data_IF_043702649320
#
_entry.id   IF_043702649320
#
_cell.length_a   1.000
_cell.length_b   1.000
_cell.length_c   1.000
_cell.angle_alpha   90.00
_cell.angle_beta   90.00
_cell.angle_gamma   90.00
#
_symmetry.space_group_name_H-M   'P 1'
#
loop_
_entity.id
_entity.type
_entity.pdbx_description
1 polymer ?
#
# COMPACT_ATOMS: atom_id res chain seq x y z
N UNK A 1 -9.14 -14.91 -3.16
CA UNK A 1 -8.33 -14.50 -4.11
C UNK A 1 -7.26 -14.30 -3.66
N UNK A 2 -6.06 -14.58 -4.19
CA UNK A 2 -4.87 -13.96 -4.19
C UNK A 2 -4.35 -12.91 -4.14
N UNK A 3 -3.22 -12.17 -3.53
CA UNK A 3 -2.93 -10.92 -4.13
C UNK A 3 -1.01 -11.24 -4.52
N UNK A 4 -0.78 -10.23 -5.55
CA UNK A 4 0.42 -10.07 -6.10
C UNK A 4 0.88 -8.86 -7.31
N UNK A 5 1.87 -8.66 -7.77
CA UNK A 5 2.44 -7.84 -8.11
C UNK A 5 2.86 -8.43 -9.78
N UNK A 6 2.38 -7.45 -10.39
CA UNK A 6 2.72 -7.65 -12.16
C UNK A 6 4.01 -7.41 -12.07
N UNK A 7 4.92 -8.53 -12.94
CA UNK A 7 6.15 -8.36 -13.09
C UNK A 7 6.73 -8.29 -14.91
N UNK A 8 5.70 -8.94 -15.24
CA UNK A 8 6.10 -8.88 -16.72
C UNK A 8 4.75 -9.35 -17.96
N UNK A 9 3.96 -8.29 -18.70
CA UNK A 9 3.57 -8.49 -19.67
C UNK A 9 3.68 -8.47 -21.04
N UNK A 10 3.06 -9.58 -21.73
CA UNK A 10 3.50 -9.79 -23.17
C UNK A 10 2.38 -9.22 -24.02
N UNK A 11 2.56 -8.14 -24.53
CA UNK A 11 1.06 -7.79 -25.61
C UNK A 11 1.90 -8.09 -27.31
N UNK A 12 1.32 -8.26 -28.23
CA UNK A 12 -0.34 -9.28 -28.14
C UNK A 12 -0.30 -10.08 -27.90
N UNK A 13 0.42 -11.13 -27.49
CA UNK A 13 0.27 -12.24 -27.03
C UNK A 13 -0.96 -12.67 -25.51
N UNK A 14 -1.31 -11.84 -25.09
CA UNK A 14 -2.11 -11.33 -23.69
C UNK A 14 -1.83 -12.30 -22.59
N UNK A 15 -0.67 -12.41 -22.59
CA UNK A 15 0.13 -13.41 -21.49
C UNK A 15 1.05 -12.70 -20.27
N UNK A 16 1.03 -12.41 -19.25
CA UNK A 16 1.99 -12.09 -18.05
C UNK A 16 2.07 -12.91 -17.06
N UNK A 17 3.09 -12.63 -15.78
CA UNK A 17 3.92 -13.01 -14.74
C UNK A 17 2.78 -12.12 -13.37
N UNK A 18 2.54 -13.01 -12.52
CA UNK A 18 2.43 -12.10 -11.02
C UNK A 18 2.90 -12.67 -10.10
N UNK A 19 4.14 -12.03 -9.72
CA UNK A 19 4.98 -12.49 -8.35
C UNK A 19 4.08 -12.40 -7.32
N UNK A 20 3.72 -13.25 -5.84
CA UNK A 20 3.36 -13.28 -5.32
C UNK A 20 4.38 -13.04 -4.06
N UNK A 21 4.75 -11.96 -3.10
CA UNK A 21 6.16 -11.08 -2.51
C UNK A 21 5.60 -11.30 -1.45
N UNK A 22 6.47 -12.17 -0.50
CA UNK A 22 6.93 -12.43 0.95
C UNK A 22 6.89 -14.22 1.04
N UNK A 23 6.64 -15.12 -0.08
CA UNK A 23 6.83 -16.04 -0.05
C UNK A 23 8.50 -16.19 -0.26
N UNK A 24 9.07 -17.22 0.06
CA UNK A 24 10.40 -17.32 -0.03
C UNK A 24 10.18 -18.89 -0.32
N UNK A 25 11.13 -19.62 -1.30
CA UNK A 25 11.40 -18.71 -2.49
C UNK A 25 9.95 -17.91 -3.13
N UNK A 26 10.47 -17.38 -4.12
CA UNK A 26 9.26 -16.58 -4.81
C UNK A 26 8.23 -17.11 -5.84
N UNK A 27 6.97 -17.18 -5.26
CA UNK A 27 6.03 -18.02 -6.24
C UNK A 27 5.77 -17.44 -7.41
N UNK A 28 5.77 -17.50 -8.59
CA UNK A 28 5.50 -16.79 -10.18
C UNK A 28 4.21 -17.87 -11.24
N UNK A 29 3.33 -16.91 -10.95
CA UNK A 29 1.88 -17.38 -11.45
C UNK A 29 2.00 -16.82 -12.59
N UNK A 30 1.60 -17.57 -13.86
CA UNK A 30 1.72 -17.18 -15.08
C UNK A 30 -0.12 -17.14 -15.33
N UNK A 31 -0.13 -15.74 -15.80
CA UNK A 31 -1.89 -15.98 -16.85
C UNK A 31 -1.82 -15.66 -18.58
N UNK A 32 -2.36 -16.38 -18.67
CA UNK A 32 -2.72 -17.24 -20.50
C UNK A 32 -4.01 -16.67 -20.35
N UNK A 33 -4.22 -16.04 -21.51
CA UNK A 33 -5.51 -16.02 -22.21
C UNK A 33 -5.71 -17.27 -22.93
N UNK A 34 -6.35 -17.83 -23.01
CA UNK A 34 -6.47 -19.33 -24.23
C UNK A 34 -6.99 -18.65 -25.31
N UNK A 35 -6.34 -18.98 -26.58
CA UNK A 35 -6.68 -18.22 -28.54
C UNK A 35 -8.25 -18.61 -28.21
N UNK A 36 -9.16 -19.45 -27.32
CA UNK A 36 -10.15 -19.78 -27.67
C UNK A 36 -11.37 -19.37 -26.78
N UNK A 37 -11.07 -18.51 -25.53
CA UNK A 37 -11.99 -18.32 -24.81
C UNK A 37 -12.30 -16.22 -24.96
N UNK A 38 -13.42 -16.63 -26.06
CA UNK A 38 -13.64 -15.07 -26.60
C UNK A 38 -14.59 -14.15 -25.47
N UNK A 39 -15.53 -15.44 -24.46
CA UNK A 39 -16.11 -14.08 -23.41
C UNK A 39 -15.80 -14.82 -21.56
N UNK A 40 -15.07 -14.01 -21.32
CA UNK A 40 -14.97 -14.32 -19.94
C UNK A 40 -13.53 -13.70 -18.71
N UNK A 41 -12.66 -13.56 -19.96
CA UNK A 41 -11.38 -12.87 -19.05
C UNK A 41 -10.46 -12.52 -20.01
N UNK A 42 -11.20 -11.38 -20.75
CA UNK A 42 -10.84 -10.05 -21.39
C UNK A 42 -9.35 -9.76 -20.14
N UNK A 43 -8.19 -9.41 -21.18
CA UNK A 43 -7.22 -8.56 -20.86
C UNK A 43 -7.65 -7.51 -20.30
N UNK A 44 -7.82 -6.87 -19.38
CA UNK A 44 -8.01 -5.85 -18.57
C UNK A 44 -6.91 -4.74 -19.43
N UNK A 45 -7.10 -3.82 -20.57
CA UNK A 45 -6.08 -3.03 -21.38
C UNK A 45 -5.37 -2.01 -20.24
N UNK A 46 -6.03 -1.46 -18.80
CA UNK A 46 -5.49 -1.02 -18.25
C UNK A 46 -4.01 -1.19 -17.21
N UNK A 47 -3.76 -2.93 -17.67
CA UNK A 47 -2.71 -3.78 -16.47
C UNK A 47 -1.43 -3.41 -16.85
N UNK A 48 -0.49 -2.87 -15.71
CA UNK A 48 0.80 -2.67 -16.62
C UNK A 48 1.66 -3.47 -15.43
N UNK A 49 3.05 -3.53 -15.85
CA UNK A 49 4.03 -3.97 -15.32
C UNK A 49 3.97 -2.82 -13.88
N UNK A 50 4.15 -3.09 -12.37
CA UNK A 50 4.31 -2.81 -10.87
C UNK A 50 2.69 -2.92 -10.63
N UNK A 51 2.14 -2.84 -11.69
CA UNK A 51 0.40 -2.98 -10.66
C UNK A 51 0.01 -4.22 -9.29
N UNK A 52 -0.34 -3.46 -8.30
CA UNK A 52 -1.07 -4.79 -7.52
C UNK A 52 -1.99 -5.06 -8.43
N UNK A 53 -2.44 -6.63 -7.77
CA UNK A 53 -3.66 -7.20 -8.55
C UNK A 53 -3.80 -7.96 -7.40
N UNK A 54 -5.96 -8.05 -7.55
CA UNK A 54 -6.17 -9.68 -6.98
C UNK A 54 -6.04 -10.63 -7.86
N UNK A 55 -6.42 -11.90 -7.50
CA UNK A 55 -6.44 -12.67 -8.82
C UNK A 55 -6.91 -14.23 -8.15
N UNK A 56 -7.50 -15.37 -8.87
CA UNK A 56 -7.73 -16.45 -8.52
C UNK A 56 -7.05 -17.31 -9.01
N UNK A 57 -6.24 -18.14 -8.19
CA UNK A 57 -5.37 -19.26 -8.60
C UNK A 57 -6.41 -20.87 -8.83
N UNK A 58 -6.34 -21.22 -10.54
CA UNK A 58 -6.70 -22.28 -10.85
C UNK A 58 -6.30 -23.70 -10.15
N UNK A 59 -6.67 -24.88 -10.43
CA UNK A 59 -5.80 -25.80 -9.47
C UNK A 59 -4.88 -26.24 -10.44
N UNK A 60 -4.61 -25.98 -11.46
CA UNK A 60 -3.51 -25.98 -12.10
C UNK A 60 -2.23 -25.24 -12.35
N UNK A 61 -2.58 -24.16 -11.33
CA UNK A 61 -1.91 -23.23 -10.95
C UNK A 61 -1.54 -22.00 -12.00
N UNK A 62 -2.54 -21.78 -12.18
CA UNK A 62 -2.42 -20.77 -13.87
C UNK A 62 -3.55 -19.42 -12.77
N UNK A 63 -3.07 -18.60 -12.69
CA UNK A 63 -3.95 -17.15 -12.32
C UNK A 63 -5.22 -16.74 -13.53
N UNK A 64 -6.21 -15.89 -12.97
CA UNK A 64 -7.15 -16.26 -13.61
C UNK A 64 -8.25 -14.55 -12.97
N UNK A 65 -9.07 -14.04 -13.42
CA UNK A 65 -9.97 -12.90 -13.09
C UNK A 65 -8.54 -11.94 -12.36
N UNK A 66 -7.76 -11.43 -13.30
CA UNK A 66 -6.75 -10.37 -12.71
C UNK A 66 -7.25 -9.21 -12.94
N UNK A 67 -7.49 -8.96 -11.56
CA UNK A 67 -8.02 -7.05 -11.64
C UNK A 67 -7.27 -6.52 -10.69
N UNK A 68 -6.92 -5.11 -11.27
CA UNK A 68 -6.12 -4.08 -10.52
C UNK A 68 -6.65 -3.79 -9.28
N UNK A 69 -5.92 -3.98 -8.15
CA UNK A 69 -5.99 -3.43 -6.59
C UNK A 69 -5.26 -2.02 -6.79
N UNK A 70 -5.86 -1.30 -5.44
CA UNK A 70 -5.58 -0.06 -5.69
C UNK A 70 -3.95 0.16 -5.05
N UNK A 71 -3.33 -0.41 -4.86
CA UNK A 71 -2.53 -0.47 -3.64
C UNK A 71 -2.83 0.00 -2.13
N UNK A 72 -1.84 -0.18 -1.45
CA UNK A 72 -2.31 0.62 -0.05
C UNK A 72 -2.07 2.04 -0.14
N UNK A 73 -2.82 2.96 0.81
CA UNK A 73 -2.98 3.81 0.73
C UNK A 73 -3.34 4.57 2.35
N UNK A 74 -2.83 6.02 2.96
CA UNK A 74 -2.95 6.17 4.42
C UNK A 74 -3.17 7.53 4.21
N UNK A 75 -4.38 8.31 5.14
CA UNK A 75 -4.32 9.78 5.53
C UNK A 75 -4.09 9.69 6.53
N UNK A 76 -4.02 10.94 7.28
CA UNK A 76 -2.63 11.34 8.31
C UNK A 76 -3.25 12.75 9.01
N UNK A 77 -3.77 13.19 9.67
CA UNK A 77 -4.01 14.42 10.46
C UNK A 77 -4.09 14.55 12.08
N UNK A 78 -3.63 15.77 12.06
CA UNK A 78 -3.76 16.10 13.85
C UNK A 78 -4.86 17.41 13.91
N UNK A 79 -5.39 16.93 15.02
CA UNK A 79 -6.05 17.99 15.89
C UNK A 79 -5.90 18.99 15.76
N UNK A 80 -4.82 19.29 16.10
CA UNK A 80 -4.01 20.76 16.70
C UNK A 80 -3.25 20.62 15.34
N UNK A 81 -2.54 21.45 14.23
CA UNK A 81 -1.39 21.53 13.94
C UNK A 81 -0.13 22.20 14.07
N UNK A 82 -1.28 23.79 14.98
CA UNK A 82 -0.46 24.68 15.58
C UNK A 82 -0.23 24.80 17.26
N UNK A 83 0.68 24.44 18.34
CA UNK A 83 0.61 24.21 19.52
C UNK A 83 1.86 25.33 20.43
N UNK A 84 1.38 25.20 21.36
CA UNK A 84 2.16 26.37 22.16
C UNK A 84 3.28 24.97 22.77
N UNK A 85 4.20 26.35 23.27
CA UNK A 85 5.69 24.93 24.48
C UNK A 85 5.01 24.59 24.94
N UNK A 86 5.33 22.89 25.08
CA UNK A 86 4.65 21.94 26.36
C UNK A 86 3.30 21.50 25.84
N UNK A 87 2.70 21.73 24.82
CA UNK A 87 1.33 21.41 24.49
C UNK A 87 1.16 20.29 23.86
N UNK A 88 -0.39 19.64 23.90
CA UNK A 88 0.16 18.47 22.81
C UNK A 88 -0.66 18.45 21.59
N UNK A 89 -0.97 17.19 20.66
CA UNK A 89 -1.76 17.38 19.71
C UNK A 89 -1.87 16.09 19.56
N UNK A 90 -3.30 15.52 19.13
CA UNK A 90 -3.74 14.27 18.66
C UNK A 90 -3.71 14.06 17.00
N UNK A 91 -3.22 12.96 16.70
CA UNK A 91 -2.44 12.73 15.19
C UNK A 91 -3.99 11.71 15.10
N UNK A 92 -4.36 11.59 14.33
CA UNK A 92 -5.66 10.76 13.59
C UNK A 92 -5.37 9.77 12.41
N UNK A 93 -5.22 8.89 11.78
CA UNK A 93 -5.07 8.30 10.83
C UNK A 93 -6.06 6.95 10.15
N UNK A 94 -6.28 6.60 9.14
CA UNK A 94 -6.89 5.79 8.40
C UNK A 94 -6.00 5.20 7.24
N UNK A 95 -5.82 3.88 6.63
CA UNK A 95 -5.43 3.35 6.03
C UNK A 95 -6.29 2.30 5.16
N UNK A 96 -5.94 2.09 4.02
CA UNK A 96 -6.70 0.96 2.70
C UNK A 96 -5.69 0.15 2.11
N UNK A 97 -6.01 -1.05 1.88
CA UNK A 97 -5.30 -2.25 0.97
C UNK A 97 -3.73 -2.42 1.86
N UNK A 98 -3.93 -1.91 3.09
CA UNK A 98 -2.34 -2.58 3.82
C UNK A 98 -2.85 -3.71 5.10
N UNK A 99 -1.39 -3.83 5.28
CA UNK A 99 -1.62 -5.21 6.07
C UNK A 99 -0.24 -5.10 7.55
N UNK A 100 0.74 -3.49 7.41
CA UNK A 100 1.55 -2.91 8.27
C UNK A 100 1.37 -1.22 8.41
N UNK A 101 1.70 -1.21 9.29
CA UNK A 101 1.77 0.83 9.28
C UNK A 101 3.10 1.04 10.31
N UNK A 102 3.64 1.89 10.10
CA UNK A 102 4.64 2.66 10.91
C UNK A 102 4.29 3.98 10.75
N UNK A 103 4.68 4.63 12.14
CA UNK A 103 4.56 5.88 12.42
C UNK A 103 5.97 6.49 12.99
N UNK A 104 6.41 7.24 12.36
CA UNK A 104 7.59 8.37 12.52
C UNK A 104 7.62 9.66 13.04
N UNK A 105 8.44 10.32 13.25
CA UNK A 105 7.90 11.72 14.00
C UNK A 105 9.40 12.25 13.24
N UNK A 106 10.63 11.42 12.52
CA UNK A 106 11.65 12.38 11.63
C UNK A 106 12.75 11.63 12.75
N UNK A 107 12.57 11.23 13.72
CA UNK A 107 13.67 10.58 14.53
C UNK A 107 14.08 9.21 14.85
N UNK A 108 12.90 8.59 15.39
CA UNK A 108 12.02 7.36 15.99
C UNK A 108 11.00 7.06 14.35
N UNK A 109 10.54 5.95 14.48
CA UNK A 109 9.63 5.21 13.88
C UNK A 109 9.24 3.90 14.55
N UNK A 110 7.89 3.91 15.47
CA UNK A 110 7.49 2.56 15.71
C UNK A 110 6.61 1.87 14.94
N UNK A 111 6.05 0.85 15.17
CA UNK A 111 5.01 0.07 14.82
C UNK A 111 3.47 1.03 15.19
N UNK A 112 2.40 0.66 14.15
CA UNK A 112 1.22 1.06 14.36
C UNK A 112 0.03 0.44 13.74
N UNK A 113 -0.91 0.75 14.46
CA UNK A 113 -2.53 -0.53 13.87
C UNK A 113 -2.55 0.41 12.64
N UNK A 114 -3.59 -0.31 11.90
CA UNK A 114 -3.76 0.40 10.70
C UNK A 114 -4.51 1.33 10.24
N UNK A 115 -5.30 1.58 11.35
CA UNK A 115 -6.03 2.91 11.58
C UNK A 115 -6.04 2.97 13.48
N UNK A 116 -6.08 4.85 13.34
CA UNK A 116 -5.66 4.87 14.55
C UNK A 116 -5.53 6.20 15.52
N UNK A 117 -4.80 6.82 16.36
CA UNK A 117 -4.97 7.67 16.83
C UNK A 117 -3.88 8.02 18.03
N UNK A 118 -3.14 9.23 17.96
CA UNK A 118 -2.05 9.18 18.91
C UNK A 118 -1.51 10.33 19.69
N UNK A 119 -1.64 10.63 20.52
CA UNK A 119 -1.25 11.89 21.32
C UNK A 119 0.31 12.03 21.29
N UNK A 120 0.63 12.83 20.74
CA UNK A 120 1.97 14.02 20.86
C UNK A 120 2.15 14.91 21.47
N UNK A 121 2.95 15.29 22.09
CA UNK A 121 3.64 16.72 22.76
C UNK A 121 5.25 17.06 22.25
N UNK A 122 5.40 17.04 20.50
CA UNK A 122 6.70 17.58 19.98
C UNK A 122 7.46 18.60 20.50
N UNK A 123 8.72 19.05 20.73
CA UNK A 123 9.39 19.91 21.82
C UNK A 123 9.84 21.08 20.67
N UNK A 124 9.92 21.14 19.40
CA UNK A 124 10.04 21.38 18.46
C UNK A 124 8.77 20.90 17.06
N UNK A 125 9.12 21.93 15.73
CA UNK A 125 7.74 21.98 14.71
C UNK A 125 8.40 20.61 14.48
N UNK A 126 7.71 19.52 14.24
CA UNK A 126 7.87 18.45 13.81
C UNK A 126 6.73 17.21 12.68
N UNK A 127 7.60 17.03 11.80
CA UNK A 127 6.58 16.48 10.71
C UNK A 127 6.62 14.85 10.99
N UNK A 128 5.36 14.54 11.36
CA UNK A 128 4.89 12.58 11.33
C UNK A 128 4.53 12.20 10.23
N UNK A 129 5.29 10.97 9.73
CA UNK A 129 5.56 10.26 8.67
C UNK A 129 4.65 9.30 9.15
N UNK A 130 3.33 8.76 8.59
CA UNK A 130 2.72 7.35 8.38
C UNK A 130 3.11 6.62 6.92
N UNK A 131 4.07 5.31 7.36
CA UNK A 131 4.03 4.35 6.06
C UNK A 131 3.52 3.71 6.24
N UNK A 132 2.44 3.04 5.08
CA UNK A 132 1.61 1.75 5.06
C UNK A 132 2.02 0.82 3.89
N UNK A 133 2.22 -0.53 4.35
CA UNK A 133 2.53 -1.53 3.39
C UNK A 133 1.49 -2.28 3.07
N UNK A 134 1.50 -2.97 1.58
CA UNK A 134 0.55 -4.37 1.51
C UNK A 134 2.10 -5.16 1.25
N UNK A 135 1.85 -6.02 2.28
CA UNK A 135 3.20 -7.00 1.87
C UNK A 135 3.35 -8.36 0.77
N UNK A 136 1.47 -8.44 0.37
CA UNK A 136 1.72 -9.31 -0.65
C UNK A 136 2.00 -8.94 -2.02
N UNK A 137 2.27 -7.34 -2.12
CA UNK A 137 2.75 -6.79 -2.64
C UNK A 137 4.27 -5.89 -3.31
N UNK A 138 4.78 -5.87 -1.64
CA UNK A 138 5.89 -5.25 -1.16
C UNK A 138 5.02 -3.54 -1.35
N UNK A 139 4.07 -3.54 -1.71
CA UNK A 139 3.63 -1.88 -1.99
C UNK A 139 3.54 -0.71 -1.05
N UNK A 140 3.96 0.07 -1.01
CA UNK A 140 4.18 1.13 -0.05
C UNK A 140 3.47 2.59 -0.49
N UNK A 141 2.94 3.36 0.51
CA UNK A 141 2.73 4.39 0.54
C UNK A 141 2.55 5.05 2.14
N UNK A 142 2.59 6.83 1.67
CA UNK A 142 2.99 7.86 3.33
C UNK A 142 2.09 8.65 2.90
N UNK A 143 1.68 8.93 3.35
CA UNK A 143 1.24 10.26 4.27
C UNK A 143 1.80 11.00 5.41
N UNK A 144 1.88 12.36 5.33
CA UNK A 144 2.61 12.80 6.47
C UNK A 144 1.42 14.52 6.78
N UNK A 145 1.85 14.62 8.42
CA UNK A 145 0.98 15.74 8.86
C UNK A 145 2.73 16.61 9.65
N UNK A 146 2.38 17.69 9.61
CA UNK A 146 3.42 18.82 10.70
C UNK A 146 2.11 19.73 11.63
N UNK A 147 2.90 19.40 12.61
CA UNK A 147 2.16 19.85 14.08
C UNK A 147 3.65 20.78 14.47
N UNK A 148 3.33 22.50 13.83
CA UNK A 148 4.15 23.12 14.49
C UNK A 148 4.03 23.53 15.70
N UNK A 149 4.97 24.07 16.85
CA UNK A 149 5.17 24.40 18.09
C UNK A 149 5.94 25.89 17.37
N UNK A 150 4.87 26.84 17.99
CA UNK A 150 4.95 28.57 18.66
C UNK A 150 5.97 28.60 18.62
N UNK A 151 7.28 29.07 18.67
CA UNK A 151 8.18 29.99 19.39
C UNK A 151 7.87 31.21 19.24
N UNK A 152 7.50 31.80 20.84
CA UNK A 152 7.65 33.20 20.93
C UNK A 152 8.57 33.88 20.71
N UNK A 153 9.36 34.54 19.78
CA UNK A 153 10.63 35.26 19.21
C UNK A 153 10.39 36.23 20.31
#
# INVERSE_FOLDING_TARGET
>A
MAKGKIIFINNPNKHGKIQEDNTEPPVIHQWNIPKNQKNGNEFDPKLKVDDSVTYTILPNGQAVDVVVDGGPSCTLSALTMIIDPGESSQLSWTSSNATHASLSDGTTSEEAPLNGTKNVSPASTTTYTLTVKDNATGNVAKCSVTVTVSTLL
#
